data_IF_252317478579
#
_entry.id   IF_252317478579
#
_cell.length_a   1.000
_cell.length_b   1.000
_cell.length_c   1.000
_cell.angle_alpha   90.00
_cell.angle_beta   90.00
_cell.angle_gamma   90.00
#
_symmetry.space_group_name_H-M   'P 1'
#
loop_
_entity.id
_entity.type
_entity.pdbx_description
1 polymer ?
#
# COMPACT_ATOMS: atom_id res chain seq x y z
N UNK A 1 62.23 -10.77 29.35
CA UNK A 1 61.38 -11.58 28.87
C UNK A 1 60.92 -11.60 27.26
N UNK A 2 61.22 -12.44 26.61
CA UNK A 2 60.95 -11.58 25.23
C UNK A 2 59.83 -12.98 25.10
N UNK A 3 58.43 -12.41 25.05
CA UNK A 3 57.63 -12.95 24.70
C UNK A 3 57.48 -13.63 22.90
N UNK A 4 57.83 -14.56 22.44
CA UNK A 4 58.04 -14.82 21.43
C UNK A 4 56.54 -15.37 21.02
N UNK A 5 56.12 -14.71 20.37
CA UNK A 5 54.57 -15.55 19.95
C UNK A 5 54.77 -16.14 18.01
N UNK A 6 55.23 -17.09 18.41
CA UNK A 6 54.87 -17.93 16.71
C UNK A 6 53.98 -17.82 16.51
N UNK A 7 53.22 -16.79 15.61
CA UNK A 7 52.18 -16.64 15.21
C UNK A 7 52.36 -17.81 13.79
N UNK A 8 52.23 -18.72 13.90
CA UNK A 8 52.45 -19.73 12.90
C UNK A 8 51.73 -20.05 11.46
N UNK A 9 50.31 -19.48 11.77
CA UNK A 9 49.14 -19.59 10.78
C UNK A 9 48.69 -18.29 10.86
N UNK A 10 49.25 -17.28 10.12
CA UNK A 10 48.38 -15.39 9.97
C UNK A 10 47.34 -15.54 9.13
N UNK A 11 47.61 -16.49 7.91
CA UNK A 11 46.70 -16.54 7.00
C UNK A 11 45.14 -16.94 7.46
N UNK A 12 45.60 -18.27 8.07
CA UNK A 12 44.44 -19.12 8.70
C UNK A 12 43.32 -18.64 9.93
N UNK A 13 43.94 -17.34 10.56
CA UNK A 13 43.49 -16.35 11.56
C UNK A 13 43.04 -15.50 10.72
N UNK A 14 43.41 -14.45 9.84
CA UNK A 14 42.91 -13.71 8.74
C UNK A 14 41.43 -14.42 8.25
N UNK A 15 41.61 -15.29 7.53
CA UNK A 15 40.65 -16.20 7.16
C UNK A 15 39.45 -16.40 7.84
N UNK A 16 39.70 -16.91 9.25
CA UNK A 16 38.78 -17.30 10.24
C UNK A 16 38.11 -15.61 10.80
N UNK A 17 38.92 -14.90 10.52
CA UNK A 17 38.45 -13.35 10.62
C UNK A 17 37.52 -12.62 9.97
N UNK A 18 37.87 -12.68 8.31
CA UNK A 18 36.91 -12.50 7.60
C UNK A 18 35.72 -13.38 7.34
N UNK A 19 35.84 -14.65 7.82
CA UNK A 19 34.67 -15.13 8.15
C UNK A 19 33.30 -15.36 8.77
N UNK A 20 33.88 -14.97 10.42
CA UNK A 20 33.29 -14.35 11.26
C UNK A 20 32.62 -12.99 10.75
N UNK A 21 33.45 -11.78 9.81
CA UNK A 21 32.91 -10.41 9.73
C UNK A 21 31.95 -11.01 8.49
N UNK A 22 32.20 -11.87 7.53
CA UNK A 22 30.79 -12.10 6.90
C UNK A 22 29.28 -12.70 6.82
N UNK A 23 29.96 -13.28 8.30
CA UNK A 23 28.84 -13.93 8.92
C UNK A 23 28.05 -13.06 9.66
N UNK A 24 28.84 -12.61 10.40
CA UNK A 24 27.92 -11.25 11.24
C UNK A 24 27.12 -10.05 10.40
N UNK A 25 27.77 -9.67 9.11
CA UNK A 25 27.53 -8.82 8.35
C UNK A 25 25.86 -9.04 7.79
N UNK A 26 26.18 -10.50 6.87
CA UNK A 26 25.02 -11.23 6.46
C UNK A 26 24.10 -10.88 7.91
N UNK A 27 24.02 -11.93 8.85
CA UNK A 27 22.68 -12.01 9.65
C UNK A 27 22.28 -10.48 10.29
N UNK A 28 23.33 -9.52 10.53
CA UNK A 28 22.59 -8.02 11.03
C UNK A 28 21.91 -7.39 9.91
N UNK A 29 22.08 -7.92 8.25
CA UNK A 29 21.67 -7.17 7.18
C UNK A 29 20.01 -8.17 6.88
N UNK A 30 20.12 -9.16 7.37
CA UNK A 30 19.04 -10.23 7.09
C UNK A 30 18.12 -9.87 8.40
N UNK A 31 18.35 -9.67 9.36
CA UNK A 31 17.91 -9.28 10.59
C UNK A 31 16.88 -7.69 10.55
N UNK A 32 17.68 -7.21 9.89
CA UNK A 32 17.29 -5.36 9.69
C UNK A 32 16.67 -5.56 8.79
N UNK A 33 16.66 -6.62 7.13
CA UNK A 33 15.67 -6.44 6.14
C UNK A 33 14.28 -7.46 6.84
N UNK A 34 14.29 -8.39 7.84
CA UNK A 34 13.34 -9.27 8.24
C UNK A 34 12.43 -8.05 9.19
N UNK A 35 13.29 -7.34 10.05
CA UNK A 35 12.80 -6.77 10.93
C UNK A 35 11.65 -5.47 10.14
N UNK A 36 12.52 -4.57 9.48
CA UNK A 36 11.68 -3.74 8.62
C UNK A 36 10.35 -3.97 7.76
N UNK A 37 10.76 -5.31 7.49
CA UNK A 37 9.45 -6.03 6.60
C UNK A 37 8.09 -5.98 7.45
N UNK A 38 8.55 -6.47 8.65
CA UNK A 38 7.53 -6.44 10.27
C UNK A 38 7.56 -5.31 9.96
N UNK A 39 8.29 -4.58 10.73
CA UNK A 39 7.32 -3.21 11.03
C UNK A 39 6.54 -2.37 10.19
N UNK A 40 6.99 -2.49 8.72
CA UNK A 40 6.02 -1.58 8.05
C UNK A 40 4.81 -2.54 7.54
N UNK A 41 4.27 -3.96 7.87
CA UNK A 41 3.29 -4.78 7.97
C UNK A 41 2.57 -4.30 9.13
N UNK A 42 3.34 -3.80 9.99
CA UNK A 42 2.53 -3.40 11.20
C UNK A 42 1.93 -2.47 11.26
N UNK A 43 2.71 -1.11 10.59
CA UNK A 43 2.55 0.01 10.71
C UNK A 43 1.31 0.07 9.35
N UNK A 44 1.22 -0.64 8.39
CA UNK A 44 0.20 -0.72 7.29
C UNK A 44 -0.94 -1.22 7.65
N UNK A 45 -1.14 -2.46 8.41
CA UNK A 45 -2.22 -2.83 9.42
C UNK A 45 -2.96 -1.99 10.75
N UNK A 46 -2.07 -1.49 11.48
CA UNK A 46 -2.19 -0.33 12.49
C UNK A 46 -2.60 0.55 12.08
N UNK A 47 -2.53 1.06 10.68
CA UNK A 47 -3.42 2.03 9.50
C UNK A 47 -4.60 1.67 9.16
N UNK A 48 -4.91 0.54 9.83
CA UNK A 48 -6.67 -0.07 8.86
C UNK A 48 -6.57 -0.31 7.44
N UNK A 49 -5.44 -0.38 7.15
CA UNK A 49 -5.61 -0.84 5.20
C UNK A 49 -5.23 -2.30 5.03
N UNK A 50 -5.46 -3.32 6.20
CA UNK A 50 -5.52 -4.14 6.04
C UNK A 50 -4.77 -5.31 5.97
N UNK A 51 -4.85 -6.51 6.31
CA UNK A 51 -3.78 -7.48 6.49
C UNK A 51 -3.42 -8.11 4.94
N UNK A 52 -4.57 -7.99 4.01
CA UNK A 52 -3.96 -7.78 2.25
C UNK A 52 -3.22 -7.35 2.04
N UNK A 53 -2.82 -5.66 2.76
CA UNK A 53 -1.80 -4.90 1.50
C UNK A 53 -0.55 -5.27 2.43
N UNK A 54 -0.94 -5.47 3.84
CA UNK A 54 0.62 -6.01 4.30
C UNK A 54 1.42 -6.80 3.80
N UNK A 55 0.50 -8.06 3.45
CA UNK A 55 1.21 -9.09 2.80
C UNK A 55 1.54 -9.17 1.30
N UNK A 56 1.43 -7.56 1.07
CA UNK A 56 1.94 -7.44 -0.52
C UNK A 56 3.77 -6.96 0.01
N UNK A 57 3.93 -6.70 1.06
CA UNK A 57 5.53 -6.35 1.55
C UNK A 57 6.15 -7.49 1.71
N UNK A 58 7.17 -7.54 0.72
CA UNK A 58 8.52 -8.91 0.48
C UNK A 58 9.52 -8.64 0.77
N UNK A 59 10.52 -9.41 1.30
CA UNK A 59 11.79 -8.76 1.37
C UNK A 59 12.81 -10.07 0.82
N UNK A 60 13.91 -9.74 0.47
CA UNK A 60 14.86 -10.77 0.11
C UNK A 60 16.10 -10.39 0.47
N UNK A 61 17.36 -11.01 0.66
CA UNK A 61 18.52 -11.21 0.77
C UNK A 61 19.39 -11.43 -0.40
N UNK A 62 20.60 -10.61 -0.35
CA UNK A 62 21.48 -10.96 -1.37
C UNK A 62 22.89 -10.97 -0.36
N UNK A 63 24.56 -12.35 -1.23
CA UNK A 63 23.08 -13.50 -1.70
C UNK A 63 22.46 -14.09 -1.28
N UNK A 64 21.66 -15.13 -1.80
CA UNK A 64 20.58 -15.44 -0.96
C UNK A 64 20.82 -16.96 -0.16
N UNK A 65 22.26 -17.72 -0.47
CA UNK A 65 22.63 -18.58 0.31
C UNK A 65 23.96 -18.22 1.13
N UNK A 66 25.24 -17.68 0.62
CA UNK A 66 26.09 -17.29 1.29
C UNK A 66 26.03 -15.83 2.17
N UNK A 67 27.05 -15.90 2.99
CA UNK A 67 27.77 -14.93 3.80
C UNK A 67 28.65 -14.33 3.13
N UNK A 68 28.61 -12.65 3.16
CA UNK A 68 29.38 -12.03 2.54
C UNK A 68 29.45 -10.28 3.29
N UNK A 69 30.66 -9.65 3.08
CA UNK A 69 30.44 -8.53 3.90
C UNK A 69 30.01 -7.81 2.91
N UNK A 70 29.37 -8.22 1.78
CA UNK A 70 28.69 -7.09 0.65
C UNK A 70 26.99 -7.06 1.17
N UNK A 71 26.82 -7.92 2.17
CA UNK A 71 25.24 -8.81 2.00
C UNK A 71 23.88 -7.14 1.80
N UNK A 72 23.21 -7.95 1.41
CA UNK A 72 22.34 -6.32 0.96
C UNK A 72 20.91 -7.21 1.44
N UNK A 73 19.79 -6.51 1.88
CA UNK A 73 18.16 -6.44 1.50
C UNK A 73 17.15 -5.66 1.60
N UNK A 74 16.67 -6.34 -0.04
CA UNK A 74 15.30 -5.59 -0.47
C UNK A 74 14.27 -5.65 0.55
N UNK A 75 13.45 -4.71 0.58
CA UNK A 75 12.11 -4.54 1.22
C UNK A 75 11.60 -4.11 0.32
N UNK A 76 10.14 -4.50 -0.49
CA UNK A 76 9.66 -3.83 -1.42
C UNK A 76 8.27 -4.17 -1.19
N UNK A 77 6.92 -3.71 -2.20
CA UNK A 77 5.62 -3.96 -2.06
C UNK A 77 5.29 -4.35 -3.54
N UNK A 78 4.77 -5.37 -3.13
CA UNK A 78 3.59 -5.55 -4.95
C UNK A 78 2.35 -4.79 -5.37
N UNK A 79 2.34 -3.69 -4.35
CA UNK A 79 1.69 -3.02 -4.73
C UNK A 79 1.95 -1.63 -4.30
N UNK A 80 3.34 -1.09 -5.00
CA UNK A 80 3.91 -0.04 -4.88
C UNK A 80 2.62 1.16 -5.15
N UNK A 81 2.02 1.40 -6.17
CA UNK A 81 1.49 2.25 -5.82
C UNK A 81 0.30 2.96 -4.81
N UNK A 82 -0.43 2.35 -4.11
CA UNK A 82 -1.39 2.20 -2.98
C UNK A 82 -0.40 2.58 -2.10
N UNK A 83 0.29 1.73 -1.30
CA UNK A 83 1.26 1.96 -0.40
C UNK A 83 1.68 3.85 -0.68
N UNK A 84 2.47 4.03 -1.49
CA UNK A 84 3.21 5.24 -2.07
C UNK A 84 2.03 6.31 -1.67
N UNK A 85 0.42 5.91 -2.36
CA UNK A 85 -0.49 7.03 -1.93
C UNK A 85 -0.84 7.12 -0.34
N UNK A 86 -0.57 6.55 0.42
CA UNK A 86 -0.88 6.36 1.80
C UNK A 86 0.34 6.90 2.24
N UNK A 87 1.61 7.05 1.82
CA UNK A 87 2.67 7.26 2.42
C UNK A 87 2.74 9.00 2.25
N UNK A 88 2.40 9.30 1.07
CA UNK A 88 2.70 10.65 0.42
C UNK A 88 1.31 11.39 0.41
N UNK A 89 0.49 11.31 0.25
CA UNK A 89 -0.95 11.40 0.90
C UNK A 89 -1.11 12.45 -0.62
N UNK A 90 -1.07 12.18 -1.73
CA UNK A 90 -1.35 12.85 -3.31
C UNK A 90 -2.84 13.41 -2.97
N UNK A 91 -3.15 14.20 -4.25
CA UNK A 91 -4.40 15.54 -4.67
C UNK A 91 -4.80 14.41 -5.46
N UNK A 92 -5.91 13.52 -5.88
CA UNK A 92 -6.46 13.10 -6.89
C UNK A 92 -7.55 14.03 -7.34
N UNK A 93 -6.64 13.83 -9.18
CA UNK A 93 -8.22 14.69 -9.46
C UNK A 93 -8.39 14.12 -10.95
N UNK A 94 -9.96 14.27 -11.76
CA UNK A 94 -9.80 13.69 -12.89
C UNK A 94 -9.07 13.38 -13.56
N UNK A 95 -8.79 12.74 -14.98
CA UNK A 95 -7.78 12.69 -16.25
C UNK A 95 -7.92 13.21 -17.13
N UNK A 96 -9.27 12.69 -17.41
CA UNK A 96 -10.14 13.52 -18.72
C UNK A 96 -11.09 14.40 -18.51
N UNK A 97 -11.18 15.10 -17.72
CA UNK A 97 -12.59 16.22 -17.38
C UNK A 97 -12.62 16.85 -15.83
N UNK A 98 -13.50 17.52 -15.01
CA UNK A 98 -13.41 18.55 -14.16
C UNK A 98 -13.63 17.12 -12.67
N UNK A 99 -14.83 16.81 -13.54
CA UNK A 99 -15.68 15.86 -12.02
C UNK A 99 -14.53 14.23 -11.94
N UNK A 100 -14.62 13.79 -10.48
CA UNK A 100 -14.36 12.83 -9.98
C UNK A 100 -16.27 11.93 -9.87
N UNK A 101 -16.34 11.14 -10.99
CA UNK A 101 -17.64 10.39 -10.34
C UNK A 101 -17.53 9.74 -9.16
N UNK A 102 -18.05 9.41 -8.06
CA UNK A 102 -17.66 8.29 -7.10
C UNK A 102 -19.01 7.79 -7.00
N UNK A 103 -19.26 6.55 -7.25
CA UNK A 103 -21.00 5.84 -7.27
C UNK A 103 -21.02 6.10 -5.89
N UNK A 104 -22.30 5.96 -5.53
CA UNK A 104 -23.19 5.79 -4.22
C UNK A 104 -23.51 4.24 -4.22
N UNK A 105 -24.22 4.05 -2.99
CA UNK A 105 -24.28 2.31 -2.97
C UNK A 105 -25.59 1.93 -3.63
N UNK A 106 -26.27 3.33 -4.46
CA UNK A 106 -26.99 2.91 -5.53
C UNK A 106 -26.87 2.43 -6.48
N UNK A 107 -25.27 3.08 -7.04
CA UNK A 107 -25.13 3.07 -8.38
C UNK A 107 -25.22 1.55 -8.81
N UNK A 108 -24.39 0.56 -7.45
CA UNK A 108 -24.64 -0.79 -7.57
C UNK A 108 -22.64 -0.57 -8.29
N UNK A 109 -22.30 -2.15 -8.47
CA UNK A 109 -21.24 -2.31 -9.17
C UNK A 109 -21.11 -2.41 -10.58
N UNK A 110 -19.68 -2.31 -11.31
CA UNK A 110 -20.25 -2.63 -12.74
C UNK A 110 -20.26 -4.09 -13.30
N UNK A 111 -20.58 -4.49 -14.40
CA UNK A 111 -20.71 -5.74 -14.69
C UNK A 111 -19.42 -6.52 -14.97
N UNK A 112 -18.57 -5.95 -14.80
CA UNK A 112 -16.99 -6.45 -14.92
C UNK A 112 -16.68 -6.87 -13.40
N UNK A 113 -16.94 -6.55 -12.00
CA UNK A 113 -17.54 -6.41 -10.87
C UNK A 113 -16.45 -5.34 -10.79
N UNK A 114 -16.22 -4.34 -9.68
CA UNK A 114 -15.34 -3.11 -9.14
C UNK A 114 -16.60 -2.03 -9.32
N UNK A 115 -15.77 -0.78 -9.83
CA UNK A 115 -16.42 0.88 -9.61
C UNK A 115 -17.15 1.15 -10.66
N UNK A 116 -18.37 1.15 -11.19
CA UNK A 116 -19.20 1.78 -12.06
C UNK A 116 -18.87 2.97 -12.72
N UNK A 117 -19.13 3.13 -14.00
CA UNK A 117 -18.76 4.61 -14.48
C UNK A 117 -20.27 5.50 -14.51
N UNK A 118 -20.35 6.33 -14.70
CA UNK A 118 -21.67 7.44 -15.15
C UNK A 118 -22.54 6.04 -16.48
N UNK A 119 -21.61 6.59 -17.76
CA UNK A 119 -22.13 6.26 -18.62
C UNK A 119 -22.29 4.60 -18.50
N UNK A 120 -21.71 3.58 -18.21
CA UNK A 120 -21.97 2.44 -18.25
C UNK A 120 -23.56 2.11 -17.28
N UNK A 121 -23.65 3.06 -16.34
CA UNK A 121 -24.96 3.08 -15.53
C UNK A 121 -26.00 3.69 -16.35
N UNK A 122 -25.72 4.19 -17.12
CA UNK A 122 -27.23 4.67 -17.92
C UNK A 122 -27.28 3.72 -19.12
N UNK A 123 -26.34 3.38 -19.79
CA UNK A 123 -26.70 1.90 -20.77
C UNK A 123 -27.36 0.94 -20.26
N UNK A 124 -26.74 0.40 -18.78
CA UNK A 124 -27.15 -1.04 -18.35
C UNK A 124 -28.87 -0.32 -17.86
N UNK A 125 -28.97 0.85 -16.78
CA UNK A 125 -30.10 0.79 -16.21
C UNK A 125 -31.41 1.49 -17.49
N UNK A 126 -31.05 2.14 -18.42
CA UNK A 126 -31.99 2.61 -18.99
C UNK A 126 -31.98 3.97 -18.73
N UNK A 127 -31.52 4.28 -17.73
CA UNK A 127 -32.45 5.52 -17.01
C UNK A 127 -31.20 6.96 -17.40
N UNK A 128 -31.75 7.83 -18.15
CA UNK A 128 -30.66 9.29 -17.47
C UNK A 128 -30.23 10.00 -16.44
N UNK A 129 -28.70 10.19 -16.20
CA UNK A 129 -28.61 10.93 -15.40
C UNK A 129 -28.59 12.44 -15.39
N UNK A 130 -29.42 12.89 -14.76
CA UNK A 130 -29.40 14.56 -14.44
C UNK A 130 -28.44 14.61 -13.56
N UNK A 131 -27.70 16.04 -14.06
CA UNK A 131 -26.92 17.21 -13.08
C UNK A 131 -27.56 17.99 -12.31
N UNK A 132 -27.30 17.60 -10.93
CA UNK A 132 -27.42 18.37 -9.89
C UNK A 132 -26.27 19.08 -9.46
N UNK A 133 -26.72 20.68 -9.88
CA UNK A 133 -25.20 21.31 -8.98
C UNK A 133 -25.55 21.76 -7.30
N UNK A 134 -24.46 21.97 -6.51
CA UNK A 134 -24.68 22.08 -5.24
C UNK A 134 -23.51 22.91 -5.09
N UNK A 135 -24.06 24.41 -4.09
CA UNK A 135 -23.16 25.19 -4.37
C UNK A 135 -22.32 24.83 -2.68
N UNK A 136 -22.50 24.06 -2.24
CA UNK A 136 -22.33 23.62 -0.64
C UNK A 136 -21.99 21.91 -0.73
N UNK A 137 -20.96 21.28 -0.55
CA UNK A 137 -20.75 20.30 -0.66
C UNK A 137 -20.50 19.57 -2.35
N UNK A 138 -20.50 18.14 -2.46
CA UNK A 138 -20.57 17.29 -3.71
C UNK A 138 -21.67 18.23 -4.66
N UNK A 139 -21.60 18.10 -5.88
CA UNK A 139 -22.76 17.90 -7.01
C UNK A 139 -22.70 16.74 -7.46
N UNK A 140 -24.38 16.73 -7.35
CA UNK A 140 -24.37 14.92 -7.93
C UNK A 140 -24.84 14.91 -9.06
N UNK A 141 -24.84 13.10 -9.71
CA UNK A 141 -25.61 12.91 -11.04
C UNK A 141 -26.38 12.11 -10.23
N UNK A 142 -27.87 12.58 -10.56
CA UNK A 142 -29.27 11.76 -9.89
C UNK A 142 -30.06 10.95 -10.85
N UNK A 143 -30.82 10.06 -10.76
CA UNK A 143 -31.76 9.73 -12.03
C UNK A 143 -33.37 9.98 -10.96
N UNK A 144 -33.87 9.66 -12.02
CA UNK A 144 -35.63 9.41 -11.49
C UNK A 144 -36.13 7.87 -11.82
N UNK A 145 -36.17 7.53 -10.50
CA UNK A 145 -36.21 5.82 -10.30
C UNK A 145 -36.90 5.39 -9.04
N UNK A 146 -36.81 4.05 -8.64
CA UNK A 146 -37.07 3.62 -7.43
C UNK A 146 -35.44 2.67 -7.12
N UNK A 147 -35.99 2.55 -5.27
CA UNK A 147 -34.67 1.87 -5.09
C UNK A 147 -35.31 0.34 -4.79
N UNK A 148 -34.14 -0.84 -5.37
CA UNK A 148 -35.07 -2.14 -4.90
C UNK A 148 -34.61 -2.33 -3.92
N UNK A 149 -34.99 -3.95 -3.40
CA UNK A 149 -34.71 -4.18 -1.64
C UNK A 149 -33.18 -4.18 -1.77
N UNK A 150 -32.31 -4.19 -2.82
CA UNK A 150 -30.30 -3.79 -2.52
C UNK A 150 -30.59 -2.62 -2.70
N UNK A 151 -31.50 -1.66 -2.38
CA UNK A 151 -30.82 -0.34 -2.03
C UNK A 151 -30.04 0.68 -3.44
N UNK A 152 -30.71 -0.11 -4.76
CA UNK A 152 -30.13 -0.17 -6.06
C UNK A 152 -31.47 0.76 -6.40
N UNK A 153 -30.71 2.01 -7.22
CA UNK A 153 -31.42 2.41 -8.16
C UNK A 153 -32.18 1.50 -9.52
N UNK A 154 -33.20 1.80 -10.09
CA UNK A 154 -33.84 0.75 -11.24
C UNK A 154 -35.04 1.76 -11.72
N UNK A 155 -34.97 1.46 -12.78
CA UNK A 155 -36.30 1.66 -13.80
C UNK A 155 -37.88 1.47 -12.81
N UNK A 156 -38.40 2.60 -12.56
CA UNK A 156 -39.78 2.25 -12.02
C UNK A 156 -40.49 1.02 -13.47
N UNK A 157 -41.69 0.73 -12.90
CA UNK A 157 -42.19 -0.17 -14.14
C UNK A 157 -43.71 -0.03 -14.15
N UNK A 158 -43.77 1.03 -13.28
CA UNK A 158 -45.35 2.04 -12.85
C UNK A 158 -45.54 2.86 -13.67
N UNK A 159 -46.68 2.63 -14.27
CA UNK A 159 -47.27 3.57 -15.35
C UNK A 159 -48.08 4.95 -14.22
N UNK A 160 -47.61 4.72 -13.40
CA UNK A 160 -48.77 5.58 -12.60
C UNK A 160 -47.37 6.41 -12.25
N UNK A 161 -45.87 6.32 -11.92
CA UNK A 161 -45.32 6.88 -11.31
C UNK A 161 -44.78 7.03 -10.28
N UNK A 162 -46.19 5.90 -9.06
CA UNK A 162 -45.83 5.34 -7.94
C UNK A 162 -44.84 4.85 -7.18
N UNK A 163 -43.93 5.48 -6.64
CA UNK A 163 -42.78 4.91 -5.92
C UNK A 163 -41.86 5.53 -6.74
N UNK A 164 -41.57 6.42 -7.59
CA UNK A 164 -40.89 7.06 -8.17
C UNK A 164 -40.10 8.30 -7.47
N UNK A 165 -38.78 8.24 -7.29
CA UNK A 165 -37.89 8.96 -6.59
C UNK A 165 -36.62 9.88 -7.26
N UNK A 166 -36.32 11.01 -6.89
CA UNK A 166 -34.95 11.64 -6.82
C UNK A 166 -33.62 10.92 -6.31
N UNK A 167 -33.24 9.37 -7.00
CA UNK A 167 -31.86 8.68 -6.14
C UNK A 167 -30.81 9.78 -7.09
N UNK A 168 -29.80 9.46 -5.53
CA UNK A 168 -27.90 10.57 -6.35
C UNK A 168 -27.36 9.04 -6.36
N UNK A 169 -27.10 8.95 -7.56
CA UNK A 169 -26.27 7.84 -8.03
C UNK A 169 -24.79 7.95 -8.21
N UNK A 170 -24.29 9.21 -8.23
CA UNK A 170 -23.21 9.72 -8.25
C UNK A 170 -22.69 11.30 -7.22
N UNK A 171 -21.67 10.72 -6.68
CA UNK A 171 -21.30 12.12 -5.92
C UNK A 171 -20.03 12.78 -7.37
N UNK A 172 -20.33 13.84 -7.08
CA UNK A 172 -19.09 14.62 -8.21
C UNK A 172 -18.48 15.75 -7.42
N UNK A 173 -16.68 15.41 -7.08
CA UNK A 173 -16.13 16.38 -6.36
C UNK A 173 -14.69 16.94 -7.77
N UNK A 174 -14.51 17.69 -7.65
CA UNK A 174 -13.19 18.44 -8.27
C UNK A 174 -12.20 17.19 -8.04
N UNK A 175 -12.03 17.14 -6.87
CA UNK A 175 -10.89 16.55 -6.35
C UNK A 175 -10.94 15.90 -4.84
N UNK A 176 -9.75 15.00 -4.89
CA UNK A 176 -10.27 14.64 -2.83
C UNK A 176 -8.86 14.29 -2.73
N UNK A 177 -7.79 14.73 -1.93
CA UNK A 177 -6.69 14.32 -1.25
C UNK A 177 -6.91 13.45 -0.66
N UNK A 178 -5.93 12.68 -0.65
CA UNK A 178 -5.71 11.29 0.35
C UNK A 178 -4.96 11.64 1.48
N UNK A 179 -5.59 11.17 2.52
CA UNK A 179 -4.81 11.30 4.11
C UNK A 179 -3.17 10.09 3.95
N UNK A 180 -2.40 11.09 4.41
CA UNK A 180 -1.26 10.11 4.34
C UNK A 180 -1.53 9.58 6.27
N UNK A 181 -1.27 8.19 5.78
CA UNK A 181 -1.17 7.09 7.00
C UNK A 181 -0.12 6.12 6.89
N UNK A 182 1.01 6.57 6.63
CA UNK A 182 2.28 5.49 6.48
C UNK A 182 3.41 6.54 6.38
N UNK A 183 4.43 6.04 7.18
CA UNK A 183 6.12 6.77 7.12
C UNK A 183 6.98 5.66 6.88
N UNK A 184 7.22 5.07 5.83
CA UNK A 184 7.35 4.21 5.70
C UNK A 184 9.51 4.42 5.55
N UNK A 185 9.89 5.56 5.23
CA UNK A 185 10.91 6.12 5.38
C UNK A 185 11.75 6.10 7.01
N UNK A 186 10.98 6.37 7.90
CA UNK A 186 11.53 6.25 9.48
C UNK A 186 11.82 5.42 9.81
N UNK A 187 10.82 4.11 9.39
CA UNK A 187 11.17 2.72 9.76
C UNK A 187 12.41 2.42 9.17
N UNK A 188 12.36 2.42 7.99
CA UNK A 188 13.67 2.33 6.76
C UNK A 188 14.90 2.57 7.58
N UNK A 189 15.04 4.30 8.47
CA UNK A 189 16.32 4.64 9.12
C UNK A 189 16.26 4.22 10.18
N UNK A 190 15.37 3.45 10.98
CA UNK A 190 15.90 3.13 12.19
C UNK A 190 16.40 1.78 11.80
N UNK A 191 15.62 0.95 10.72
CA UNK A 191 16.15 -0.15 10.56
C UNK A 191 17.85 -0.01 10.01
N UNK A 192 18.33 1.22 9.10
CA UNK A 192 20.04 1.09 8.85
C UNK A 192 20.42 1.71 10.02
N UNK A 193 20.13 2.44 11.08
CA UNK A 193 20.91 2.92 12.04
C UNK A 193 21.42 1.89 13.47
N UNK A 194 20.33 0.35 12.61
CA UNK A 194 20.29 -0.53 13.89
C UNK A 194 21.33 -1.78 13.00
N UNK A 195 21.82 -1.64 11.77
CA UNK A 195 22.87 -2.27 11.43
C UNK A 195 24.00 -2.08 12.16
N UNK A 196 24.59 -1.28 12.23
CA UNK A 196 26.26 -1.32 13.06
C UNK A 196 26.55 -2.12 14.10
N UNK A 197 25.54 -1.53 15.33
CA UNK A 197 25.26 -2.44 16.42
C UNK A 197 24.82 -3.53 16.05
N UNK A 198 24.19 -4.03 15.58
CA UNK A 198 24.40 -5.39 15.47
C UNK A 198 25.05 -6.18 14.64
N UNK A 199 25.81 -5.37 13.77
CA UNK A 199 27.46 -6.30 12.99
C UNK A 199 28.57 -7.10 14.19
N UNK A 200 28.35 -5.94 15.02
CA UNK A 200 29.39 -5.54 16.31
C UNK A 200 28.89 -6.51 17.07
N UNK A 201 27.74 -6.85 17.48
CA UNK A 201 27.19 -7.17 18.46
C UNK A 201 27.56 -9.26 18.26
N UNK A 202 27.45 -9.46 16.67
CA UNK A 202 27.47 -10.46 15.60
C UNK A 202 28.60 -11.30 15.98
N UNK A 203 29.54 -9.91 15.41
CA UNK A 203 30.81 -10.19 15.25
C UNK A 203 31.73 -10.88 16.34
N UNK A 204 31.67 -10.16 17.51
CA UNK A 204 32.59 -10.36 19.12
C UNK A 204 31.74 -11.43 19.43
N UNK A 205 30.83 -12.32 18.99
CA UNK A 205 30.10 -12.82 19.39
C UNK A 205 30.42 -14.41 18.36
N UNK A 206 31.01 -14.63 17.12
CA UNK A 206 31.80 -15.16 16.43
C UNK A 206 32.88 -16.21 16.30
#
# INVERSE_FOLDING_TARGET
MKISLSVTDIAKLMQAEIAAGEKAVSTAIRDAGTGLKTAWRGQITGAGLGARLARTIRSQNYPAGNNSLNAAALVWSKAPAIIGAHDTGPLIRSRDGFWLAIPTPAAGKSLRGGRITPLEWERRTGLRLRFVYRRQGPSLLVAEGRLNSKGRATASRSRTGRGLTTVPIFLLVPQVRLCKRLDLARDAERAVDSVPGRIVAGWVNA
#
